data_IF_418246644584
#
_entry.id   IF_418246644584
#
_cell.length_a   1.000
_cell.length_b   1.000
_cell.length_c   1.000
_cell.angle_alpha   90.00
_cell.angle_beta   90.00
_cell.angle_gamma   90.00
#
_symmetry.space_group_name_H-M   'P 1'
#
loop_
_entity.id
_entity.type
_entity.pdbx_description
1 polymer ?
#
# COMPACT_ATOMS: atom_id res chain seq x y z
N UNK A 1 20.90 65.17 -26.77
CA UNK A 1 20.25 64.17 -27.13
C UNK A 1 21.29 63.14 -26.78
N UNK A 2 20.84 61.95 -26.18
CA UNK A 2 21.36 60.74 -26.04
C UNK A 2 22.14 60.34 -26.46
N UNK A 3 23.28 59.32 -26.32
CA UNK A 3 23.42 58.05 -26.70
C UNK A 3 24.49 57.46 -25.37
N UNK A 4 23.83 56.58 -24.60
CA UNK A 4 24.24 55.07 -23.98
C UNK A 4 25.19 54.50 -24.03
N UNK A 5 26.19 53.93 -22.90
CA UNK A 5 26.85 53.62 -22.35
C UNK A 5 26.60 52.41 -22.25
N UNK A 6 26.53 51.16 -23.08
CA UNK A 6 26.04 50.07 -23.08
C UNK A 6 26.79 49.25 -23.54
N UNK A 7 28.85 48.82 -23.41
CA UNK A 7 29.62 47.52 -24.19
C UNK A 7 30.34 47.17 -22.99
N UNK A 8 30.16 46.33 -22.13
CA UNK A 8 31.27 44.95 -21.49
C UNK A 8 30.18 43.77 -21.20
N UNK A 9 30.34 43.27 -22.48
CA UNK A 9 31.25 41.76 -21.96
C UNK A 9 31.39 41.06 -20.84
N UNK A 10 30.70 39.74 -20.62
CA UNK A 10 30.69 38.82 -20.18
C UNK A 10 29.67 38.18 -19.97
N UNK A 11 30.02 36.34 -20.46
CA UNK A 11 29.79 35.23 -20.12
C UNK A 11 28.48 34.75 -19.57
N UNK A 12 28.21 33.37 -20.07
CA UNK A 12 27.46 32.55 -19.15
C UNK A 12 25.49 31.99 -19.57
N UNK A 13 25.85 31.24 -20.33
CA UNK A 13 24.60 30.07 -20.00
C UNK A 13 22.94 30.41 -20.26
N UNK A 14 22.36 30.98 -21.41
CA UNK A 14 21.15 30.53 -21.62
C UNK A 14 20.80 29.59 -21.31
N UNK A 15 21.03 28.41 -19.76
CA UNK A 15 20.14 27.22 -19.68
C UNK A 15 18.53 28.28 -19.54
N UNK A 16 17.63 27.72 -20.23
CA UNK A 16 16.09 28.06 -19.90
C UNK A 16 16.15 26.70 -18.69
N UNK A 17 15.53 27.41 -17.51
CA UNK A 17 15.80 26.71 -16.36
C UNK A 17 14.28 26.08 -16.70
N UNK A 18 13.52 25.09 -17.12
CA UNK A 18 12.22 24.25 -17.11
C UNK A 18 12.76 23.57 -15.65
N UNK A 19 13.20 23.97 -14.51
CA UNK A 19 12.40 23.56 -13.01
C UNK A 19 11.21 23.05 -12.87
N UNK A 20 10.71 21.82 -13.84
CA UNK A 20 9.93 21.07 -14.04
C UNK A 20 9.77 20.49 -11.99
N UNK A 21 9.59 21.62 -11.27
CA UNK A 21 9.48 20.45 -10.45
C UNK A 21 8.69 19.43 -10.25
N UNK A 22 9.23 17.77 -9.97
CA UNK A 22 8.66 16.99 -10.36
C UNK A 22 7.92 17.09 -8.69
N UNK A 23 7.04 16.74 -8.33
CA UNK A 23 6.48 16.38 -7.08
C UNK A 23 6.77 14.95 -6.63
N UNK A 24 7.80 14.92 -5.61
CA UNK A 24 7.75 13.79 -5.22
C UNK A 24 6.32 12.79 -4.83
N UNK A 25 5.90 12.08 -5.49
CA UNK A 25 4.93 11.34 -5.08
C UNK A 25 5.89 10.61 -4.21
N UNK A 26 5.83 10.50 -2.93
CA UNK A 26 5.72 9.55 -1.72
C UNK A 26 5.13 8.69 -1.52
N UNK A 27 5.04 7.68 -2.43
CA UNK A 27 4.19 6.41 -2.66
C UNK A 27 4.58 5.66 -1.80
N UNK A 28 2.90 5.59 -0.99
CA UNK A 28 3.15 4.61 0.18
C UNK A 28 3.04 3.11 0.11
N UNK A 29 4.49 3.25 0.60
CA UNK A 29 5.43 2.05 0.86
C UNK A 29 4.51 1.47 1.80
N UNK A 30 3.88 -0.34 1.52
CA UNK A 30 3.57 -1.34 2.67
C UNK A 30 4.73 -1.81 2.95
N UNK A 31 4.96 -1.40 4.31
CA UNK A 31 5.90 -1.86 5.24
C UNK A 31 6.31 -3.66 5.17
N UNK A 32 7.84 -4.02 4.93
CA UNK A 32 8.22 -4.96 4.85
C UNK A 32 7.47 -6.70 5.89
N UNK A 33 7.18 -5.59 6.74
CA UNK A 33 6.68 -6.72 7.84
C UNK A 33 4.99 -7.23 7.74
N UNK A 34 4.60 -6.09 6.92
CA UNK A 34 3.10 -6.06 6.56
C UNK A 34 3.11 -7.05 5.17
N UNK A 35 3.75 -6.70 4.07
CA UNK A 35 4.40 -7.46 3.00
C UNK A 35 4.39 -8.95 3.44
N UNK A 36 5.34 -9.38 4.26
CA UNK A 36 4.93 -10.99 4.49
C UNK A 36 4.03 -11.27 5.38
N UNK A 37 3.17 -10.42 6.15
CA UNK A 37 2.40 -11.05 6.54
C UNK A 37 1.15 -11.52 5.28
N UNK A 38 0.95 -10.29 4.55
CA UNK A 38 -0.34 -10.24 3.24
C UNK A 38 0.07 -11.32 2.87
N UNK A 39 1.56 -12.01 2.04
CA UNK A 39 1.92 -13.07 1.98
C UNK A 39 1.36 -14.82 2.50
N UNK A 40 1.41 -14.44 3.70
CA UNK A 40 1.58 -15.52 4.45
C UNK A 40 -0.18 -15.95 4.45
N UNK A 41 -0.82 -14.57 4.75
CA UNK A 41 -2.17 -14.84 4.28
C UNK A 41 -2.90 -14.85 3.52
N UNK A 42 -2.79 -14.95 2.07
CA UNK A 42 -2.99 -15.50 1.07
C UNK A 42 -2.71 -17.03 0.72
N UNK A 43 -1.25 -17.00 1.15
CA UNK A 43 -0.80 -18.61 0.85
C UNK A 43 -1.91 -19.69 1.79
N UNK A 44 -1.86 -19.08 2.98
CA UNK A 44 -3.08 -19.94 4.17
C UNK A 44 -4.23 -19.88 3.68
N UNK A 45 -4.86 -18.70 3.20
CA UNK A 45 -6.23 -18.30 3.01
C UNK A 45 -6.90 -19.49 1.45
N UNK A 46 -5.82 -19.80 0.67
CA UNK A 46 -5.65 -20.41 -0.61
C UNK A 46 -6.02 -22.11 -0.04
N UNK A 47 -4.84 -22.03 0.98
CA UNK A 47 -4.76 -23.71 1.42
C UNK A 47 -6.22 -23.92 2.38
N UNK A 48 -6.67 -23.06 3.47
CA UNK A 48 -8.17 -23.08 4.01
C UNK A 48 -9.31 -23.47 3.45
N UNK A 49 -9.13 -22.66 2.11
CA UNK A 49 -10.63 -22.97 1.45
C UNK A 49 -10.74 -23.37 0.24
N UNK A 50 -8.89 -24.33 -0.20
CA UNK A 50 -9.13 -24.78 -1.03
C UNK A 50 -9.09 -26.09 -1.04
N UNK A 51 -8.60 -26.55 0.53
CA UNK A 51 -8.59 -27.69 1.21
C UNK A 51 -9.69 -28.58 1.52
N UNK A 52 -9.75 -30.13 1.86
CA UNK A 52 -11.14 -30.87 3.10
C UNK A 52 -11.15 -30.39 4.40
N UNK A 53 -12.65 -29.85 4.43
CA UNK A 53 -12.77 -29.63 5.51
C UNK A 53 -12.49 -30.68 6.89
N UNK A 54 -12.48 -32.52 6.43
CA UNK A 54 -12.19 -33.03 7.54
C UNK A 54 -10.33 -32.98 7.42
N UNK A 55 -9.42 -33.06 6.98
CA UNK A 55 -7.83 -32.83 6.48
C UNK A 55 -7.61 -31.53 8.04
N UNK A 56 -6.76 -32.39 9.00
CA UNK A 56 -6.30 -31.58 10.25
C UNK A 56 -5.72 -30.60 9.61
N UNK A 57 -4.44 -30.63 9.06
CA UNK A 57 -3.75 -29.84 7.82
C UNK A 57 -4.52 -28.64 7.20
N UNK A 58 -5.98 -29.07 6.72
CA UNK A 58 -6.84 -27.55 6.20
C UNK A 58 -7.25 -26.78 7.41
N UNK A 59 -7.82 -27.73 8.80
CA UNK A 59 -7.74 -26.83 9.78
C UNK A 59 -6.78 -26.11 10.87
N UNK A 60 -5.79 -26.93 10.43
CA UNK A 60 -4.07 -25.85 10.88
C UNK A 60 -4.13 -24.55 10.11
N UNK A 61 -3.89 -24.72 8.69
CA UNK A 61 -4.33 -24.00 7.49
C UNK A 61 -5.40 -22.21 8.19
N UNK A 62 -6.60 -22.94 8.01
CA UNK A 62 -7.36 -21.51 8.54
C UNK A 62 -6.74 -21.16 10.01
N UNK A 63 -6.56 -21.88 11.09
CA UNK A 63 -6.35 -21.17 12.18
C UNK A 63 -4.70 -20.38 11.85
N UNK A 64 -4.47 -20.91 11.36
CA UNK A 64 -2.94 -20.16 11.20
C UNK A 64 -3.25 -18.94 9.86
N UNK A 65 -3.81 -18.98 9.33
CA UNK A 65 -5.28 -17.60 8.80
C UNK A 65 -5.12 -16.55 9.59
N UNK A 66 -6.24 -16.84 10.53
CA UNK A 66 -6.80 -16.37 11.64
C UNK A 66 -6.07 -15.36 12.79
N UNK A 67 -4.96 -16.16 12.96
CA UNK A 67 -3.51 -15.71 13.90
C UNK A 67 -2.65 -14.43 12.98
N UNK A 68 -2.49 -14.70 11.49
CA UNK A 68 -2.02 -13.73 10.60
C UNK A 68 -3.16 -12.49 10.57
N UNK A 69 -4.21 -12.85 10.33
CA UNK A 69 -5.46 -11.79 9.95
C UNK A 69 -5.33 -10.86 11.60
N UNK A 70 -5.37 -11.18 12.54
CA UNK A 70 -5.15 -10.54 14.11
C UNK A 70 -4.08 -9.78 13.94
N UNK A 71 -2.76 -10.19 13.31
CA UNK A 71 -1.20 -9.54 13.20
C UNK A 71 -2.07 -8.58 11.94
N UNK A 72 -2.40 -8.57 10.93
CA UNK A 72 -2.88 -7.77 9.97
C UNK A 72 -3.71 -6.26 10.95
N UNK A 73 -4.47 -6.77 11.53
CA UNK A 73 -5.14 -5.87 11.79
C UNK A 73 -4.77 -4.76 12.92
N UNK A 74 -3.78 -5.78 14.31
CA UNK A 74 -2.80 -4.51 15.18
C UNK A 74 -1.81 -4.23 14.32
N UNK A 75 -1.62 -4.23 12.99
CA UNK A 75 -0.70 -3.56 11.79
C UNK A 75 -1.36 -2.46 11.23
N UNK A 76 -2.67 -2.12 11.53
CA UNK A 76 -3.63 -1.38 10.71
C UNK A 76 -4.13 -1.27 9.48
N UNK A 77 -3.90 -2.75 9.28
CA UNK A 77 -4.75 -3.57 7.67
C UNK A 77 -6.20 -4.11 7.74
N UNK A 78 -7.01 -3.40 7.32
CA UNK A 78 -7.96 -4.15 7.21
C UNK A 78 -8.96 -5.25 6.38
N UNK A 79 -9.82 -6.07 6.31
CA UNK A 79 -10.25 -6.85 5.20
C UNK A 79 -11.28 -6.52 4.99
N UNK A 80 -11.35 -5.52 3.59
CA UNK A 80 -12.91 -4.70 3.18
C UNK A 80 -13.49 -3.94 4.14
N UNK A 81 -14.76 -3.41 3.45
CA UNK A 81 -15.12 -1.90 3.85
C UNK A 81 -16.80 -2.75 4.17
N UNK A 82 -17.81 -1.76 4.67
CA UNK A 82 -18.83 -1.69 4.86
C UNK A 82 -19.68 -1.43 3.79
N UNK A 83 -20.96 -2.70 3.42
CA UNK A 83 -21.35 -2.65 2.29
C UNK A 83 -21.10 -3.41 1.20
N UNK A 84 -19.56 -4.23 1.19
CA UNK A 84 -18.78 -4.97 0.54
C UNK A 84 -19.66 -5.84 0.63
N UNK A 85 -19.92 -6.94 -0.65
CA UNK A 85 -20.43 -8.71 -0.74
C UNK A 85 -18.83 -9.07 -0.47
N UNK A 86 -18.64 -9.91 0.30
CA UNK A 86 -17.47 -10.73 0.32
C UNK A 86 -16.44 -10.86 -0.94
N UNK A 87 -17.09 -11.48 -2.12
CA UNK A 87 -16.12 -11.25 -3.41
C UNK A 87 -15.22 -9.92 -3.60
N UNK A 88 -15.86 -8.86 -2.80
CA UNK A 88 -15.27 -7.34 -3.12
C UNK A 88 -14.22 -7.21 -2.36
N UNK A 89 -13.69 -7.88 -1.39
CA UNK A 89 -13.12 -7.78 -0.33
C UNK A 89 -11.70 -7.95 -0.63
N UNK A 90 -10.88 -6.63 -0.08
CA UNK A 90 -9.65 -7.25 -0.06
C UNK A 90 -8.86 -6.69 0.99
N UNK A 91 -7.68 -7.08 1.45
CA UNK A 91 -6.74 -6.25 2.25
C UNK A 91 -6.73 -4.35 1.79
N UNK A 92 -6.20 -3.55 2.57
CA UNK A 92 -5.91 -2.57 2.53
C UNK A 92 -5.76 -1.86 3.98
N UNK A 93 -5.22 -0.57 3.84
CA UNK A 93 -5.21 0.13 5.46
C UNK A 93 -6.21 0.62 5.66
N UNK A 94 -6.80 0.64 6.85
CA UNK A 94 -7.57 0.44 7.36
C UNK A 94 -8.20 2.24 7.46
N UNK A 95 -9.28 2.16 6.71
CA UNK A 95 -9.85 3.13 6.95
C UNK A 95 -11.29 3.55 7.97
N UNK A 96 -11.63 4.81 7.93
CA UNK A 96 -13.08 4.55 8.83
C UNK A 96 -14.31 4.13 8.19
N UNK A 97 -13.93 3.34 6.67
CA UNK A 97 -15.15 2.57 6.24
C UNK A 97 -14.42 1.27 6.23
N UNK A 98 -13.50 0.98 6.47
CA UNK A 98 -13.21 -0.39 7.11
C UNK A 98 -13.56 -1.80 7.99
N UNK A 99 -14.09 -2.77 7.66
CA UNK A 99 -14.67 -3.48 8.72
C UNK A 99 -13.21 -3.98 9.69
N UNK A 100 -13.60 -3.20 11.17
CA UNK A 100 -12.62 -3.06 11.82
C UNK A 100 -13.05 -4.24 13.05
N UNK A 101 -12.07 -5.25 13.66
CA UNK A 101 -12.32 -6.88 14.43
C UNK A 101 -13.59 -6.09 15.80
N UNK A 102 -14.89 -6.44 15.72
CA UNK A 102 -15.20 -6.13 16.36
C UNK A 102 -16.53 -5.18 15.64
N UNK A 103 -16.58 -5.02 14.82
CA UNK A 103 -17.54 -4.14 13.71
C UNK A 103 -18.75 -5.51 13.29
#
# INVERSE_FOLDING_TARGET
>A
MAMDKTLIASTVVSIISCFISIPAFAGNSIPANVKALLRAEAELNDLCRGGSGDDPKTMQACDDRNAVEVRLYAAGWCYGKHGQAGYQMKWHKCTRNSLHPGD
#
